data_IF_901510185198
#
_entry.id   IF_901510185198
#
_cell.length_a   1.000
_cell.length_b   1.000
_cell.length_c   1.000
_cell.angle_alpha   90.00
_cell.angle_beta   90.00
_cell.angle_gamma   90.00
#
_symmetry.space_group_name_H-M   'P 1'
#
loop_
_entity.id
_entity.type
_entity.pdbx_description
1 polymer ?
#
# COMPACT_ATOMS: atom_id res chain seq x y z
N UNK A 1 8.12 57.36 7.10
CA UNK A 1 9.25 57.00 6.35
C UNK A 1 8.82 56.80 4.84
N UNK A 2 9.74 57.53 4.52
CA UNK A 2 10.03 58.24 3.01
C UNK A 2 10.02 56.83 2.15
N UNK A 3 9.03 56.58 1.45
CA UNK A 3 8.53 55.29 1.00
C UNK A 3 8.37 55.31 -0.41
N UNK A 4 8.88 56.97 -1.43
CA UNK A 4 8.62 57.52 -2.40
C UNK A 4 10.53 57.27 -2.93
N UNK A 5 11.65 57.21 -1.79
CA UNK A 5 12.40 57.01 -2.10
C UNK A 5 13.24 55.94 -1.70
N UNK A 6 12.35 54.69 -1.34
CA UNK A 6 13.03 53.41 -0.64
C UNK A 6 12.72 52.58 -1.81
N UNK A 7 13.15 51.10 -1.93
CA UNK A 7 12.63 50.06 -2.92
C UNK A 7 11.46 49.53 -1.80
N UNK A 8 11.00 50.07 -0.93
CA UNK A 8 10.05 49.29 -0.03
C UNK A 8 8.45 50.17 -0.45
N UNK A 9 7.50 49.39 -0.31
CA UNK A 9 5.88 50.02 -0.17
C UNK A 9 5.36 49.10 0.43
N UNK A 10 3.81 49.58 0.79
CA UNK A 10 3.17 49.31 1.76
C UNK A 10 1.88 48.62 0.54
N UNK A 11 2.09 46.93 0.89
CA UNK A 11 0.45 46.21 0.21
C UNK A 11 -0.79 46.52 0.78
N UNK A 12 -1.61 47.36 0.55
CA UNK A 12 -2.44 47.66 1.12
C UNK A 12 -4.08 46.56 -0.27
N UNK A 13 -3.56 46.38 -1.20
CA UNK A 13 -4.67 45.62 -2.07
C UNK A 13 -3.59 44.43 -2.19
N UNK A 14 -5.06 43.31 -2.79
CA UNK A 14 -4.73 42.13 -3.42
C UNK A 14 -4.28 42.77 -4.40
N UNK A 15 -2.96 41.61 -4.93
CA UNK A 15 -1.71 42.06 -5.75
C UNK A 15 -1.58 40.27 -6.08
N UNK A 16 -1.60 40.06 -7.28
CA UNK A 16 -0.98 38.93 -7.89
C UNK A 16 0.13 38.76 -8.05
N UNK A 17 1.21 37.85 -6.82
CA UNK A 17 2.67 38.34 -6.61
C UNK A 17 3.25 37.18 -7.80
N UNK A 18 3.67 38.00 -8.83
CA UNK A 18 4.51 38.24 -9.78
C UNK A 18 5.90 36.77 -9.73
N UNK A 19 5.70 35.68 -10.35
CA UNK A 19 7.12 34.58 -10.13
C UNK A 19 8.39 35.24 -11.09
N UNK A 20 9.19 35.22 -10.58
CA UNK A 20 10.57 36.05 -10.94
C UNK A 20 11.62 34.72 -11.14
N UNK A 21 12.42 34.88 -11.43
CA UNK A 21 14.16 33.82 -11.70
C UNK A 21 14.50 33.49 -10.31
N UNK A 22 13.79 33.62 -9.19
CA UNK A 22 13.88 33.62 -7.60
C UNK A 22 12.55 32.69 -6.99
N UNK A 23 12.75 31.99 -5.97
CA UNK A 23 11.77 31.88 -5.55
C UNK A 23 11.06 32.66 -4.76
N UNK A 24 9.77 32.80 -4.66
CA UNK A 24 9.30 33.63 -3.49
C UNK A 24 9.54 33.65 -2.23
N UNK A 25 9.78 34.72 -1.28
CA UNK A 25 9.92 34.93 0.11
C UNK A 25 9.14 35.82 1.26
N UNK A 26 8.65 35.45 1.83
CA UNK A 26 7.79 35.82 2.96
C UNK A 26 8.18 35.99 4.31
N UNK A 27 8.87 37.05 5.17
CA UNK A 27 8.80 37.03 6.49
C UNK A 27 7.52 37.05 7.10
N UNK A 28 7.25 36.85 8.47
CA UNK A 28 6.02 36.98 8.88
C UNK A 28 6.93 37.16 10.20
N UNK A 29 6.51 38.17 11.20
CA UNK A 29 6.70 38.22 12.32
C UNK A 29 5.50 38.99 13.49
N UNK A 30 5.69 37.91 14.15
CA UNK A 30 4.53 38.15 15.52
C UNK A 30 5.26 39.12 17.25
N UNK A 31 5.41 40.29 17.39
CA UNK A 31 6.16 40.37 18.73
C UNK A 31 5.23 40.63 19.59
N UNK A 32 5.04 40.47 20.53
CA UNK A 32 4.61 40.04 21.82
C UNK A 32 4.69 41.23 22.79
N UNK A 33 4.04 42.02 23.53
CA UNK A 33 4.27 43.22 24.50
C UNK A 33 5.30 42.98 25.85
N UNK A 34 5.35 41.51 26.02
CA UNK A 34 5.72 40.59 27.52
C UNK A 34 7.20 40.37 26.99
N UNK A 35 7.80 40.55 25.64
CA UNK A 35 9.31 40.05 25.28
C UNK A 35 9.15 38.85 24.39
N UNK A 36 8.00 37.98 24.47
CA UNK A 36 7.52 36.75 23.11
C UNK A 36 7.44 37.15 21.76
N UNK A 37 8.13 36.94 21.06
CA UNK A 37 8.94 37.36 19.49
C UNK A 37 9.13 36.19 18.94
N UNK A 38 8.23 36.15 17.68
CA UNK A 38 8.67 35.02 16.81
C UNK A 38 8.62 35.77 15.52
N UNK A 39 9.92 35.17 14.19
CA UNK A 39 9.77 35.85 13.46
C UNK A 39 10.00 34.15 12.51
N UNK A 40 9.41 34.29 11.36
CA UNK A 40 9.36 32.84 10.45
C UNK A 40 9.39 33.63 9.04
N UNK A 41 10.60 32.41 8.26
CA UNK A 41 10.83 33.28 6.79
C UNK A 41 9.91 31.63 6.20
N UNK A 42 9.36 32.17 5.26
CA UNK A 42 8.19 31.73 4.23
C UNK A 42 8.94 31.58 2.74
N UNK A 43 9.10 30.49 1.81
CA UNK A 43 9.99 30.17 0.30
C UNK A 43 8.94 29.88 -0.12
N UNK A 44 8.32 29.86 -1.71
CA UNK A 44 8.10 29.21 -2.43
C UNK A 44 8.54 27.59 -2.40
N UNK A 45 7.61 26.84 -2.77
CA UNK A 45 8.05 25.45 -2.70
C UNK A 45 8.78 25.06 -4.06
N UNK A 46 9.72 24.47 -3.99
CA UNK A 46 10.70 23.74 -5.06
C UNK A 46 9.38 23.27 -6.31
N UNK A 47 9.55 23.09 -7.55
CA UNK A 47 8.63 22.62 -8.35
C UNK A 47 8.93 21.28 -8.47
N UNK A 48 7.30 20.49 -8.27
CA UNK A 48 7.39 18.88 -7.91
C UNK A 48 8.01 18.10 -8.82
N UNK A 49 9.20 17.47 -9.20
CA UNK A 49 9.21 16.24 -10.01
C UNK A 49 7.92 15.31 -10.19
N UNK A 50 7.62 15.15 -11.51
CA UNK A 50 6.54 13.96 -11.72
C UNK A 50 6.62 12.88 -10.83
N UNK A 51 5.85 12.22 -10.72
CA UNK A 51 5.88 10.86 -9.79
C UNK A 51 6.56 9.82 -10.86
N UNK A 52 6.94 8.48 -10.80
CA UNK A 52 7.64 7.54 -11.34
C UNK A 52 6.17 6.78 -11.51
N UNK A 53 6.29 5.82 -12.91
CA UNK A 53 5.14 5.32 -12.64
C UNK A 53 4.79 3.90 -11.28
N UNK A 54 3.22 3.78 -10.90
CA UNK A 54 3.05 2.73 -9.65
C UNK A 54 2.30 1.79 -9.46
N UNK A 55 2.28 1.23 -8.88
CA UNK A 55 1.48 -0.15 -8.87
C UNK A 55 -0.64 0.34 -9.42
N UNK A 56 -0.84 -0.07 -10.01
CA UNK A 56 -2.31 0.11 -10.52
C UNK A 56 -3.36 -0.06 -9.51
N UNK A 57 -3.16 -1.17 -9.02
CA UNK A 57 -4.04 -0.82 -7.68
C UNK A 57 -3.20 -0.08 -6.07
N UNK A 58 -4.13 0.83 -5.75
CA UNK A 58 -3.45 1.34 -4.54
C UNK A 58 -4.13 1.54 -2.91
N UNK A 59 -3.76 1.86 -2.14
CA UNK A 59 -4.47 1.50 -0.69
C UNK A 59 -4.49 2.84 -0.18
N UNK A 60 -5.41 3.49 -0.28
CA UNK A 60 -5.85 4.73 0.37
C UNK A 60 -6.07 4.35 2.27
N UNK A 61 -5.42 4.57 2.94
CA UNK A 61 -5.37 4.94 4.29
C UNK A 61 -6.56 6.18 4.86
N UNK A 62 -7.21 6.26 5.70
CA UNK A 62 -7.79 7.13 6.79
C UNK A 62 -8.25 7.03 8.24
N UNK A 63 -7.67 7.72 9.40
CA UNK A 63 -7.90 7.41 10.63
C UNK A 63 -8.27 8.61 11.05
N UNK A 64 -9.20 8.28 12.62
CA UNK A 64 -9.52 9.89 13.21
C UNK A 64 -9.41 8.81 14.37
N UNK A 65 -9.58 10.06 15.46
CA UNK A 65 -9.95 10.00 17.00
C UNK A 65 -11.30 9.61 17.37
N UNK A 66 -11.95 9.63 16.27
CA UNK A 66 -13.87 9.70 16.59
C UNK A 66 -14.40 8.60 15.17
N UNK A 67 -15.41 7.92 15.27
CA UNK A 67 -15.62 7.63 13.97
C UNK A 67 -16.29 8.48 13.15
N UNK A 68 -17.15 9.92 14.30
CA UNK A 68 -17.47 11.16 13.39
C UNK A 68 -16.56 11.78 12.08
N UNK A 69 -15.36 11.73 13.19
CA UNK A 69 -14.29 12.13 12.43
C UNK A 69 -13.62 11.33 11.40
N UNK A 70 -13.82 9.84 11.32
CA UNK A 70 -13.45 9.90 10.18
C UNK A 70 -14.29 9.37 9.18
N UNK A 71 -15.87 9.54 9.49
CA UNK A 71 -16.73 9.64 8.17
C UNK A 71 -16.45 10.88 7.48
N UNK A 72 -15.98 11.90 8.22
CA UNK A 72 -15.98 13.24 7.39
C UNK A 72 -14.66 13.41 7.25
N UNK A 73 -13.38 12.45 7.51
CA UNK A 73 -12.49 12.89 6.81
C UNK A 73 -12.53 11.97 5.29
N UNK A 74 -13.37 10.69 5.71
CA UNK A 74 -13.46 9.97 4.09
C UNK A 74 -14.53 11.17 2.91
N UNK A 75 -15.62 11.80 3.58
CA UNK A 75 -16.18 12.81 2.46
C UNK A 75 -15.16 14.06 2.32
N UNK A 76 -14.73 14.15 3.13
CA UNK A 76 -13.77 15.18 2.49
C UNK A 76 -12.49 14.58 1.62
N UNK A 77 -12.48 13.45 1.38
CA UNK A 77 -11.89 12.73 0.63
C UNK A 77 -12.31 12.51 -0.39
N UNK A 78 -13.69 12.51 -0.81
CA UNK A 78 -14.65 12.24 -1.83
C UNK A 78 -14.65 13.51 -2.68
N UNK A 79 -14.78 14.78 -2.19
CA UNK A 79 -15.31 15.84 -2.46
C UNK A 79 -13.53 16.55 -2.83
N UNK A 80 -12.49 16.23 -2.17
CA UNK A 80 -11.27 16.41 -3.10
C UNK A 80 -11.45 15.80 -4.23
N UNK A 81 -11.56 14.93 -4.32
CA UNK A 81 -11.04 13.84 -5.80
C UNK A 81 -12.16 14.11 -6.49
N UNK A 82 -13.54 14.49 -6.30
CA UNK A 82 -14.36 15.34 -7.28
C UNK A 82 -13.79 16.60 -7.49
N UNK A 83 -13.03 17.08 -7.12
CA UNK A 83 -12.61 18.72 -7.07
C UNK A 83 -11.40 19.05 -8.04
N UNK A 84 -10.36 18.02 -7.85
CA UNK A 84 -9.33 17.63 -7.89
C UNK A 84 -8.64 16.78 -9.03
N UNK A 85 -9.69 16.08 -10.30
CA UNK A 85 -9.41 14.79 -10.79
C UNK A 85 -8.77 15.22 -11.88
N UNK A 86 -7.57 15.87 -11.84
CA UNK A 86 -6.12 16.05 -12.74
C UNK A 86 -5.32 15.83 -11.64
N UNK A 87 -4.77 15.93 -10.88
CA UNK A 87 -3.99 15.27 -9.94
C UNK A 87 -3.57 13.78 -9.74
N UNK A 88 -2.06 13.50 -9.77
CA UNK A 88 -1.86 12.48 -9.49
C UNK A 88 -2.46 11.44 -8.14
N UNK A 89 -3.22 10.91 -8.89
CA UNK A 89 -4.02 9.69 -7.79
C UNK A 89 -2.78 8.96 -6.67
N UNK A 90 -2.00 8.48 -7.56
CA UNK A 90 -0.85 7.66 -6.93
C UNK A 90 0.09 8.81 -5.77
N UNK A 91 0.01 9.75 -6.13
CA UNK A 91 0.43 10.86 -4.58
C UNK A 91 -0.33 11.39 -3.63
N UNK A 92 -1.90 10.69 -3.93
CA UNK A 92 -2.57 11.23 -3.16
C UNK A 92 -3.09 10.00 -2.28
N UNK A 93 -2.68 8.63 -2.66
CA UNK A 93 -2.81 7.64 -1.93
C UNK A 93 -1.48 7.35 -1.12
N UNK A 94 -0.09 7.53 -1.55
CA UNK A 94 1.07 7.99 -0.91
C UNK A 94 1.14 8.46 0.22
N UNK A 95 0.37 10.10 -0.10
CA UNK A 95 0.46 10.58 0.78
C UNK A 95 -0.52 10.62 2.22
N UNK A 96 -1.49 9.66 1.88
CA UNK A 96 -2.52 9.12 3.00
C UNK A 96 -2.01 7.87 3.75
N UNK A 97 -0.68 7.69 3.06
CA UNK A 97 0.26 6.77 3.80
C UNK A 97 1.18 7.40 4.71
N UNK A 98 1.95 8.30 4.46
CA UNK A 98 3.03 8.87 5.23
C UNK A 98 3.08 10.33 5.43
N UNK A 99 1.77 10.81 4.73
CA UNK A 99 1.57 12.31 5.43
C UNK A 99 0.95 12.84 6.39
N UNK A 100 -0.07 11.74 7.07
CA UNK A 100 -0.77 11.92 8.01
C UNK A 100 -0.64 10.87 9.18
N UNK A 101 -1.09 11.48 10.36
CA UNK A 101 -1.06 10.75 11.93
C UNK A 101 -2.21 9.79 11.84
N UNK A 102 -1.39 8.46 12.19
CA UNK A 102 -2.24 7.29 12.15
C UNK A 102 -2.99 7.27 13.89
N UNK A 103 -4.50 7.30 13.80
CA UNK A 103 -5.58 7.76 14.78
C UNK A 103 -6.15 6.03 14.93
N UNK A 104 -7.04 6.25 16.04
CA UNK A 104 -7.56 4.87 16.88
C UNK A 104 -8.63 3.64 15.56
N UNK A 105 -9.17 4.90 15.28
CA UNK A 105 -10.18 4.23 14.01
C UNK A 105 -9.47 4.55 12.80
N UNK A 106 -9.56 3.21 12.10
CA UNK A 106 -9.35 3.37 10.33
C UNK A 106 -10.05 2.84 9.70
N UNK A 107 -9.62 3.53 8.37
CA UNK A 107 -10.14 2.91 7.25
C UNK A 107 -9.20 2.80 6.40
N UNK A 108 -9.51 1.64 5.42
CA UNK A 108 -8.87 1.25 4.07
C UNK A 108 -10.11 1.11 3.15
N UNK A 109 -9.03 1.59 1.97
CA UNK A 109 -9.85 2.01 0.51
C UNK A 109 -8.52 1.29 -0.89
N UNK A 110 -9.79 0.34 -1.41
CA UNK A 110 -8.58 -0.10 -2.32
C UNK A 110 -9.02 -0.35 -3.53
N UNK A 111 -8.26 0.67 -4.08
CA UNK A 111 -9.04 1.26 -5.64
C UNK A 111 -7.98 1.16 -6.86
N UNK A 112 -7.90 1.70 -8.45
CA UNK A 112 -7.00 2.13 -8.91
C UNK A 112 -6.99 3.15 -9.37
N UNK A 113 -8.07 4.08 -9.24
CA UNK A 113 -8.35 5.85 -9.42
C UNK A 113 -9.00 6.19 -8.42
N UNK A 114 -9.20 7.37 -8.88
CA UNK A 114 -10.16 8.43 -8.24
C UNK A 114 -11.57 8.33 -8.31
N UNK A 115 -11.65 7.66 -9.52
CA UNK A 115 -13.49 7.57 -9.60
C UNK A 115 -13.82 6.47 -8.82
N UNK A 116 -12.76 5.56 -9.03
CA UNK A 116 -13.26 4.09 -8.24
C UNK A 116 -13.41 4.18 -7.02
N UNK A 117 -12.38 5.09 -6.14
CA UNK A 117 -12.20 5.22 -4.88
C UNK A 117 -13.39 6.04 -4.60
N UNK A 118 -14.15 7.11 -5.36
CA UNK A 118 -15.12 7.73 -4.95
C UNK A 118 -16.56 6.38 -4.79
N UNK A 119 -16.76 6.25 -6.07
CA UNK A 119 -17.51 4.91 -5.84
C UNK A 119 -17.48 3.71 -4.71
N UNK A 120 -16.40 3.09 -4.68
CA UNK A 120 -16.19 2.43 -3.18
C UNK A 120 -16.89 3.41 -2.19
N UNK A 121 -16.28 4.13 -1.88
CA UNK A 121 -17.34 5.16 -0.49
C UNK A 121 -18.03 5.32 -0.67
N UNK A 122 -19.08 5.47 -1.91
CA UNK A 122 -20.46 5.74 -1.96
C UNK A 122 -21.47 4.66 -1.27
N UNK A 123 -20.74 3.30 -2.92
CA UNK A 123 -21.48 2.07 -2.75
C UNK A 123 -21.24 1.22 -1.51
N UNK A 124 -20.14 1.89 -0.15
CA UNK A 124 -19.99 1.15 0.53
C UNK A 124 -19.51 -0.75 0.26
N UNK A 125 -19.02 -0.65 -0.47
CA UNK A 125 -18.78 -2.29 -1.09
C UNK A 125 -17.73 -2.56 0.11
N UNK A 126 -17.55 -4.02 0.85
CA UNK A 126 -16.70 -4.29 1.68
C UNK A 126 -16.04 -5.21 1.11
N UNK A 127 -16.07 -5.27 -0.34
CA UNK A 127 -14.49 -6.11 -0.52
C UNK A 127 -13.72 -5.26 -1.29
N UNK A 128 -13.57 -4.08 -1.32
CA UNK A 128 -12.55 -2.87 -1.33
C UNK A 128 -12.45 -1.98 -0.43
N UNK A 129 -12.92 -1.93 1.08
CA UNK A 129 -13.05 -1.30 1.71
C UNK A 129 -13.03 -2.03 3.11
N UNK A 130 -12.30 -1.80 4.03
CA UNK A 130 -12.32 -2.56 5.72
C UNK A 130 -12.21 -0.80 6.43
N UNK A 131 -13.19 -1.00 7.95
CA UNK A 131 -13.23 -0.24 8.34
C UNK A 131 -13.08 -0.90 10.22
N UNK A 132 -11.89 -0.67 10.63
CA UNK A 132 -11.66 -0.86 12.29
C UNK A 132 -11.64 0.14 13.28
N UNK A 133 -10.71 -0.31 14.33
CA UNK A 133 -10.38 0.31 15.13
C UNK A 133 -9.39 -0.38 15.73
N UNK A 134 -7.97 0.19 16.29
CA UNK A 134 -7.11 -0.20 16.53
C UNK A 134 -7.56 -0.61 18.07
N UNK A 135 -6.56 -1.62 18.75
CA UNK A 135 -7.06 -2.57 20.08
C UNK A 135 -5.94 -2.73 20.32
N UNK A 136 -5.04 -2.42 20.18
CA UNK A 136 -3.39 -2.72 20.61
C UNK A 136 -2.63 -1.88 20.01
N UNK A 137 -1.32 -1.34 20.44
CA UNK A 137 -0.33 -0.71 19.35
C UNK A 137 0.46 -1.68 18.66
N UNK A 138 0.71 -2.87 19.06
CA UNK A 138 1.76 -4.31 18.84
C UNK A 138 0.43 -5.61 19.06
N UNK A 139 -0.46 -5.75 17.64
CA UNK A 139 -1.14 -6.64 17.75
C UNK A 139 -0.07 -7.96 17.21
N UNK A 140 -0.89 -9.05 17.98
CA UNK A 140 0.33 -10.61 16.90
C UNK A 140 -0.54 -10.48 15.77
N UNK A 141 0.90 -10.91 14.69
CA UNK A 141 0.55 -11.75 13.37
C UNK A 141 0.48 -12.83 13.45
N UNK A 142 -0.16 -13.62 12.94
CA UNK A 142 0.03 -15.04 12.64
C UNK A 142 -0.10 -15.33 11.02
N UNK A 143 0.90 -15.73 10.52
CA UNK A 143 0.52 -16.92 9.12
C UNK A 143 -0.14 -17.66 8.77
N UNK A 144 -1.11 -17.94 8.34
CA UNK A 144 -1.55 -19.44 8.37
C UNK A 144 -1.41 -19.77 6.67
N UNK A 145 -0.61 -21.05 6.69
CA UNK A 145 -0.58 -21.56 5.67
C UNK A 145 -1.40 -22.76 5.00
N UNK A 146 -2.08 -22.69 3.82
CA UNK A 146 -3.56 -23.70 3.85
C UNK A 146 -2.77 -25.45 3.66
N UNK A 147 -3.45 -26.33 3.34
CA UNK A 147 -2.72 -27.90 3.04
C UNK A 147 -3.31 -28.23 1.22
N UNK A 148 -3.05 -29.24 0.77
CA UNK A 148 -3.47 -29.77 -0.55
C UNK A 148 -5.61 -29.47 -0.81
N UNK A 149 -5.63 -28.78 -1.56
CA UNK A 149 -7.26 -28.35 -2.25
C UNK A 149 -7.00 -26.88 -2.46
N UNK A 150 -6.72 -26.12 -1.85
CA UNK A 150 -6.33 -24.48 -2.18
C UNK A 150 -5.73 -24.40 -3.67
N UNK A 151 -4.96 -25.28 -4.27
CA UNK A 151 -4.57 -24.65 -5.71
C UNK A 151 -5.73 -24.80 -6.45
N UNK A 152 -4.97 -23.79 -7.67
CA UNK A 152 -5.81 -23.68 -8.77
C UNK A 152 -5.03 -22.90 -9.60
N UNK A 153 -5.59 -22.85 -10.96
CA UNK A 153 -4.35 -22.31 -12.38
C UNK A 153 -4.75 -21.39 -12.08
N UNK A 154 -3.46 -20.10 -12.61
CA UNK A 154 -3.17 -18.50 -12.48
C UNK A 154 -3.17 -18.33 -11.16
N UNK A 155 -3.07 -19.13 -9.94
CA UNK A 155 -2.88 -18.72 -8.38
C UNK A 155 -1.56 -18.08 -8.79
N UNK A 156 -1.98 -16.41 -7.83
CA UNK A 156 -0.75 -15.55 -7.89
C UNK A 156 -0.35 -15.11 -9.14
N UNK A 157 -0.92 -15.22 -9.95
CA UNK A 157 -0.73 -14.90 -11.63
C UNK A 157 0.08 -13.20 -11.63
N UNK A 158 -1.10 -12.41 -10.93
CA UNK A 158 -1.03 -10.97 -11.45
C UNK A 158 -0.01 -10.76 -10.60
N UNK A 159 0.40 -11.23 -9.09
CA UNK A 159 1.57 -11.06 -8.15
C UNK A 159 2.69 -11.02 -8.87
N UNK A 160 2.90 -12.62 -9.76
CA UNK A 160 4.25 -12.88 -10.45
C UNK A 160 4.41 -11.95 -11.44
N UNK A 161 3.56 -11.33 -12.43
CA UNK A 161 3.80 -10.15 -13.10
C UNK A 161 4.19 -9.11 -12.87
N UNK A 162 3.44 -8.88 -11.67
CA UNK A 162 3.42 -6.94 -10.82
C UNK A 162 4.45 -6.85 -9.88
N UNK A 163 5.31 -8.32 -9.09
CA UNK A 163 5.79 -8.09 -8.18
C UNK A 163 7.12 -8.31 -8.13
N UNK A 164 8.06 -7.79 -8.64
CA UNK A 164 9.15 -7.98 -9.16
C UNK A 164 10.04 -9.55 -7.57
N UNK A 165 9.79 -8.63 -6.49
CA UNK A 165 10.32 -9.77 -5.35
C UNK A 165 10.24 -10.74 -5.69
N UNK A 166 8.06 -11.22 -5.96
CA UNK A 166 7.36 -12.22 -5.91
C UNK A 166 8.40 -13.22 -6.75
N UNK A 167 8.16 -12.54 -8.36
CA UNK A 167 8.42 -13.32 -9.56
C UNK A 167 10.15 -14.09 -9.13
N UNK A 168 10.83 -13.43 -8.49
CA UNK A 168 12.11 -13.73 -8.05
C UNK A 168 12.08 -14.66 -7.04
N UNK A 169 11.48 -14.73 -5.98
CA UNK A 169 11.37 -15.91 -4.90
C UNK A 169 10.68 -16.99 -6.05
N UNK A 170 9.54 -16.87 -6.71
CA UNK A 170 9.10 -17.75 -7.45
C UNK A 170 10.41 -18.73 -8.35
N UNK A 171 10.68 -17.93 -9.26
CA UNK A 171 11.72 -18.79 -10.36
C UNK A 171 12.95 -18.96 -9.50
N UNK A 172 13.74 -18.22 -7.98
CA UNK A 172 14.91 -19.38 -7.58
C UNK A 172 13.92 -20.50 -7.21
N UNK A 173 12.32 -21.00 -6.41
CA UNK A 173 11.72 -21.63 -5.67
C UNK A 173 11.50 -22.64 -6.94
N UNK A 174 11.51 -22.92 -8.29
CA UNK A 174 10.96 -23.88 -9.47
C UNK A 174 12.12 -24.11 -10.03
N UNK A 175 13.50 -22.74 -9.94
CA UNK A 175 14.81 -23.67 -10.28
C UNK A 175 15.23 -24.77 -9.53
N UNK A 176 14.91 -24.65 -8.21
CA UNK A 176 15.10 -25.53 -7.10
C UNK A 176 14.72 -26.55 -7.20
N UNK A 177 13.29 -26.99 -7.70
CA UNK A 177 12.53 -28.19 -7.82
C UNK A 177 12.26 -28.44 -9.47
N UNK A 178 12.88 -28.01 -10.26
CA UNK A 178 12.43 -28.44 -11.76
C UNK A 178 14.06 -30.29 -11.89
N UNK A 179 14.86 -30.50 -11.36
CA UNK A 179 15.47 -31.28 -11.03
C UNK A 179 14.52 -32.81 -10.19
N UNK A 180 13.64 -32.42 -8.99
CA UNK A 180 12.78 -33.37 -8.88
C UNK A 180 11.80 -33.42 -9.41
N UNK A 181 11.10 -32.27 -9.76
CA UNK A 181 10.01 -33.05 -10.99
C UNK A 181 9.96 -33.22 -11.95
N UNK A 182 10.96 -33.28 -12.95
CA UNK A 182 11.40 -33.37 -14.11
C UNK A 182 10.91 -32.29 -15.43
N UNK A 183 9.68 -31.22 -14.82
CA UNK A 183 9.03 -30.24 -14.90
C UNK A 183 9.06 -28.94 -14.44
N UNK A 184 9.14 -27.99 -15.27
CA UNK A 184 8.53 -26.60 -14.47
C UNK A 184 7.49 -26.31 -13.77
N UNK A 185 7.31 -26.13 -12.70
CA UNK A 185 5.87 -25.91 -12.33
C UNK A 185 5.13 -25.02 -12.63
N UNK A 186 6.10 -23.69 -13.16
CA UNK A 186 5.44 -22.61 -13.57
C UNK A 186 4.53 -22.78 -15.01
N UNK A 187 4.55 -24.03 -15.51
CA UNK A 187 3.96 -23.72 -16.85
C UNK A 187 2.80 -24.46 -16.79
N UNK A 188 2.47 -24.91 -15.50
CA UNK A 188 0.99 -25.42 -15.07
C UNK A 188 0.65 -24.17 -14.11
N UNK A 189 1.27 -23.59 -13.37
CA UNK A 189 0.65 -22.70 -12.45
C UNK A 189 0.37 -21.27 -13.40
N UNK A 190 1.03 -20.67 -14.49
CA UNK A 190 0.81 -19.94 -15.30
C UNK A 190 0.66 -20.24 -16.42
N UNK A 191 -0.68 -21.34 -16.63
CA UNK A 191 -0.65 -21.64 -18.21
C UNK A 191 -1.93 -20.55 -18.67
N UNK A 192 -2.07 -20.02 -19.76
CA UNK A 192 -3.06 -19.12 -20.46
C UNK A 192 -4.08 -19.97 -21.14
N UNK A 193 -4.10 -21.24 -21.10
CA UNK A 193 -5.03 -22.34 -21.59
C UNK A 193 -5.44 -23.17 -20.29
N UNK A 194 -6.30 -22.46 -19.97
CA UNK A 194 -7.28 -23.12 -18.67
C UNK A 194 -8.24 -24.14 -19.40
N UNK A 195 -7.26 -25.44 -19.36
CA UNK A 195 -7.94 -26.80 -19.99
C UNK A 195 -8.02 -27.56 -18.68
N UNK A 196 -9.32 -28.32 -18.56
CA UNK A 196 -9.69 -29.42 -17.43
C UNK A 196 -8.49 -30.46 -17.31
N UNK A 197 -7.12 -30.83 -18.17
CA UNK A 197 -6.34 -31.78 -18.11
C UNK A 197 -5.37 -30.79 -17.46
N UNK A 198 -5.44 -29.33 -17.62
CA UNK A 198 -3.92 -28.52 -16.73
C UNK A 198 -4.96 -28.89 -15.41
N UNK A 199 -5.95 -28.78 -15.03
CA UNK A 199 -5.81 -28.15 -13.79
C UNK A 199 -6.20 -30.20 -12.95
N UNK A 200 -6.34 -31.05 -13.67
CA UNK A 200 -6.36 -32.08 -13.19
C UNK A 200 -4.96 -32.46 -12.91
N UNK A 201 -3.89 -32.18 -13.91
CA UNK A 201 -2.37 -32.40 -13.54
C UNK A 201 -2.41 -31.60 -12.11
N UNK A 202 -2.56 -30.39 -11.99
CA UNK A 202 -2.19 -29.59 -10.76
C UNK A 202 -2.71 -30.39 -9.57
N UNK A 203 -4.08 -31.27 -9.75
CA UNK A 203 -4.71 -31.54 -8.33
C UNK A 203 -3.56 -32.92 -7.82
N UNK A 204 -2.84 -33.11 -8.62
CA UNK A 204 -1.88 -34.52 -8.39
C UNK A 204 -0.77 -34.30 -7.20
N UNK A 205 -1.18 -34.99 -6.39
CA UNK A 205 -0.54 -34.15 -5.01
C UNK A 205 1.04 -34.25 -5.25
N UNK A 206 1.88 -34.74 -6.23
CA UNK A 206 3.47 -34.73 -6.40
C UNK A 206 3.42 -33.00 -6.88
N UNK A 207 2.33 -32.83 -7.57
CA UNK A 207 2.16 -31.13 -8.59
C UNK A 207 1.48 -30.16 -7.46
N UNK A 208 0.61 -30.60 -6.69
CA UNK A 208 -0.42 -29.73 -5.89
C UNK A 208 0.74 -29.17 -4.90
N UNK A 209 1.60 -30.48 -4.07
CA UNK A 209 1.77 -29.79 -2.76
C UNK A 209 3.12 -28.94 -3.00
N UNK A 210 4.16 -29.36 -3.98
CA UNK A 210 5.21 -27.76 -4.53
C UNK A 210 4.23 -26.95 -4.72
N UNK A 211 3.76 -26.67 -6.01
CA UNK A 211 3.11 -25.38 -5.98
C UNK A 211 2.20 -24.57 -5.15
N UNK A 212 1.36 -24.76 -4.27
CA UNK A 212 1.03 -24.46 -2.73
C UNK A 212 2.52 -24.22 -2.47
N UNK A 213 3.45 -24.89 -1.38
CA UNK A 213 4.41 -24.27 -0.79
C UNK A 213 5.45 -23.13 -1.31
N UNK A 214 5.63 -23.35 -2.81
CA UNK A 214 6.10 -22.08 -3.94
C UNK A 214 5.16 -20.74 -3.25
N UNK A 215 4.30 -20.85 -3.63
CA UNK A 215 2.98 -19.59 -3.89
C UNK A 215 3.01 -19.23 -2.16
N UNK A 216 3.16 -19.67 -0.93
CA UNK A 216 2.35 -19.23 -0.01
C UNK A 216 4.02 -18.86 0.56
N UNK A 217 5.28 -19.75 0.72
CA UNK A 217 6.65 -19.05 0.50
C UNK A 217 6.98 -17.93 -0.23
N UNK A 218 6.21 -17.64 -1.08
CA UNK A 218 6.62 -16.53 -1.86
C UNK A 218 5.48 -15.36 -1.72
N UNK A 219 4.35 -15.27 -1.19
CA UNK A 219 3.63 -14.55 -0.76
C UNK A 219 4.36 -14.32 0.71
N UNK A 220 4.43 -15.03 1.75
CA UNK A 220 5.14 -14.96 3.06
C UNK A 220 6.51 -13.52 3.07
N UNK A 221 7.25 -14.23 2.10
CA UNK A 221 8.48 -13.48 1.80
C UNK A 221 8.02 -12.16 1.36
N UNK A 222 7.29 -12.03 0.53
CA UNK A 222 6.35 -10.32 -0.04
C UNK A 222 6.07 -9.67 1.38
N UNK A 223 5.37 -10.18 1.74
CA UNK A 223 4.39 -9.54 3.09
C UNK A 223 5.83 -9.10 4.28
N UNK A 224 6.69 -9.92 3.81
CA UNK A 224 7.85 -9.53 5.23
C UNK A 224 8.60 -8.44 4.17
N UNK A 225 9.06 -8.67 3.26
CA UNK A 225 9.21 -7.21 2.50
C UNK A 225 8.56 -5.98 2.56
N UNK A 226 7.44 -6.44 3.05
CA UNK A 226 6.54 -5.04 3.31
C UNK A 226 6.31 -4.34 4.96
N UNK A 227 7.53 -4.76 5.75
CA UNK A 227 7.45 -4.77 6.86
C UNK A 227 6.18 -5.34 7.75
N UNK A 228 5.64 -7.05 7.34
CA UNK A 228 4.63 -7.56 8.07
C UNK A 228 4.94 -8.90 8.37
N UNK A 229 5.84 -8.52 9.86
CA UNK A 229 6.57 -9.52 10.07
C UNK A 229 5.19 -10.90 11.15
N UNK A 230 5.62 -11.96 10.97
CA UNK A 230 4.75 -13.06 11.64
C UNK A 230 5.05 -13.35 12.86
N UNK A 231 4.39 -13.19 14.44
CA UNK A 231 4.63 -13.65 15.49
C UNK A 231 4.65 -15.36 15.59
N UNK A 232 3.60 -15.66 14.93
CA UNK A 232 3.57 -16.99 14.71
C UNK A 232 3.39 -17.61 13.14
N UNK A 233 3.75 -19.13 13.00
CA UNK A 233 3.49 -19.65 11.91
C UNK A 233 2.17 -20.97 12.26
N UNK A 234 1.15 -20.87 11.76
CA UNK A 234 0.28 -22.06 11.46
C UNK A 234 -0.16 -22.36 10.25
N UNK A 235 0.58 -23.89 10.42
CA UNK A 235 0.13 -24.89 9.14
C UNK A 235 -0.54 -26.19 8.97
N UNK A 236 -1.35 -26.22 8.26
CA UNK A 236 -2.18 -27.67 8.01
C UNK A 236 -1.79 -28.49 7.10
N UNK A 237 -1.48 -29.79 7.27
CA UNK A 237 -0.70 -30.87 5.92
C UNK A 237 0.52 -30.10 6.48
N UNK A 238 0.54 -29.76 4.44
CA UNK A 238 1.69 -29.29 3.63
C UNK A 238 2.30 -27.76 4.37
N UNK A 239 1.01 -27.22 4.76
CA UNK A 239 1.71 -25.73 5.45
C UNK A 239 2.28 -25.90 6.63
N UNK A 240 2.38 -27.01 7.54
CA UNK A 240 3.17 -27.38 8.34
C UNK A 240 4.44 -27.15 8.05
N UNK A 241 5.13 -27.48 7.03
CA UNK A 241 6.62 -27.34 6.53
C UNK A 241 7.70 -26.21 6.62
N UNK A 242 6.47 -24.94 6.02
CA UNK A 242 7.73 -23.86 5.95
C UNK A 242 8.29 -23.35 7.33
N UNK A 243 9.91 -22.94 7.46
CA UNK A 243 10.72 -22.77 7.71
C UNK A 243 10.68 -21.16 7.22
N UNK A 244 10.11 -20.09 8.44
CA UNK A 244 10.54 -18.59 7.47
C UNK A 244 11.21 -18.00 8.31
N UNK A 245 12.85 -17.78 7.86
CA UNK A 245 13.69 -17.37 8.72
C UNK A 245 14.04 -18.13 10.56
N UNK A 246 13.50 -17.33 11.52
CA UNK A 246 13.84 -18.28 12.96
C UNK A 246 12.36 -18.68 13.60
N UNK A 247 11.44 -18.30 12.95
CA UNK A 247 9.80 -18.57 13.05
C UNK A 247 9.86 -20.19 12.57
N UNK A 248 9.75 -20.94 13.91
CA UNK A 248 9.16 -22.29 13.41
C UNK A 248 7.53 -22.84 13.39
N UNK A 249 6.93 -23.18 12.81
CA UNK A 249 5.75 -23.36 12.98
C UNK A 249 5.27 -24.77 13.73
N UNK A 250 4.26 -23.98 14.76
CA UNK A 250 3.82 -24.83 15.63
C UNK A 250 2.70 -26.20 14.65
N UNK A 251 3.24 -26.82 14.60
CA UNK A 251 1.99 -28.10 13.77
C UNK A 251 1.54 -28.71 14.57
N UNK A 252 0.13 -28.44 15.19
CA UNK A 252 -0.26 -29.15 15.94
C UNK A 252 -1.16 -30.54 15.08
N UNK A 253 -0.57 -31.40 14.67
CA UNK A 253 -1.17 -32.67 14.44
C UNK A 253 -2.25 -32.98 15.36
N UNK A 254 -3.07 -33.13 14.80
CA UNK A 254 -5.11 -33.65 15.03
C UNK A 254 -4.93 -34.48 14.15
#
# INVERSE_FOLDING_TARGET
IDFANSPFYVSNTLKEWQISDSPRRAGVSSFGMGGTNAHLILEEAPEREKSSSSRDWRLITLSAKTDTALEKAQQNLSDYLQKNSNQSFADIAYTSHIGRQHFVHRKTIICRDGLQAMDVISSNNSDLQATGKVLTDDPHIVFMFLGQGSQYINMAQELYQTEEEFKQIINNCTSLLKPHLSMDIRSILFNNNDSAKTSEKLNQTALAQPALFVIEYALAKLLMGWGIQPDSLVGHSLGGCPKIGNITTNVDMH
#
